data_IF_414548740664
#
_entry.id   IF_414548740664
#
_cell.length_a   1.000
_cell.length_b   1.000
_cell.length_c   1.000
_cell.angle_alpha   90.00
_cell.angle_beta   90.00
_cell.angle_gamma   90.00
#
_symmetry.space_group_name_H-M   'P 1'
#
loop_
_entity.id
_entity.type
_entity.pdbx_description
1 polymer ?
#
# COMPACT_ATOMS: atom_id res chain seq x y z
N UNK A 1 -5.91 10.60 8.44
CA UNK A 1 -7.34 11.01 8.35
C UNK A 1 -7.77 11.76 9.61
N UNK A 2 -8.86 12.54 9.52
CA UNK A 2 -9.46 13.32 10.62
C UNK A 2 -10.98 13.09 10.79
N UNK A 3 -11.83 13.16 9.74
CA UNK A 3 -13.26 12.82 9.87
C UNK A 3 -13.51 11.30 9.99
N UNK A 4 -12.66 10.47 9.37
CA UNK A 4 -12.58 9.01 9.47
C UNK A 4 -13.95 8.28 9.43
N UNK A 5 -14.83 8.71 8.51
CA UNK A 5 -16.22 8.21 8.41
C UNK A 5 -16.32 6.75 7.94
N UNK A 6 -15.45 6.32 7.01
CA UNK A 6 -15.43 4.97 6.44
C UNK A 6 -14.03 4.47 6.02
N UNK A 7 -12.99 5.26 6.28
CA UNK A 7 -11.60 4.97 5.88
C UNK A 7 -11.08 3.62 6.42
N UNK A 9 -12.33 0.75 6.51
CA UNK A 9 -12.58 -0.33 5.54
C UNK A 9 -11.82 -0.08 4.23
N UNK A 10 -12.17 1.00 3.51
CA UNK A 10 -11.76 1.27 2.12
C UNK A 10 -10.29 1.65 1.95
N UNK A 11 -9.72 2.36 2.92
CA UNK A 11 -8.29 2.72 2.95
C UNK A 11 -7.49 1.75 3.82
N UNK A 12 -8.11 1.16 4.85
CA UNK A 12 -7.55 0.05 5.63
C UNK A 12 -7.19 -1.18 4.77
N UNK A 13 -8.04 -1.54 3.81
CA UNK A 13 -7.76 -2.59 2.82
C UNK A 13 -6.65 -2.19 1.84
N UNK A 15 -4.17 -0.11 2.28
CA UNK A 15 -2.92 -0.14 3.04
C UNK A 15 -2.21 -1.51 3.07
N UNK A 16 -2.91 -2.61 2.77
CA UNK A 16 -2.32 -3.96 2.62
C UNK A 16 -2.38 -4.52 1.19
N UNK A 17 -3.13 -3.93 0.28
CA UNK A 17 -2.91 -4.09 -1.17
C UNK A 17 -1.57 -3.45 -1.59
N UNK A 18 -1.38 -2.17 -1.27
CA UNK A 18 -0.15 -1.40 -1.61
C UNK A 18 1.13 -1.93 -0.96
N UNK A 19 1.02 -2.73 0.11
CA UNK A 19 2.14 -3.47 0.73
C UNK A 19 2.82 -4.51 -0.19
N UNK A 20 2.16 -4.90 -1.29
CA UNK A 20 2.69 -5.86 -2.29
C UNK A 20 2.41 -5.50 -3.75
N UNK A 22 -0.10 -5.93 -6.66
CA UNK A 22 -0.16 -7.15 -7.51
C UNK A 22 0.65 -8.34 -6.95
N UNK A 23 0.94 -8.35 -5.63
CA UNK A 23 1.83 -9.31 -4.95
C UNK A 23 3.18 -9.49 -5.67
N UNK A 24 3.73 -8.38 -6.17
CA UNK A 24 4.88 -8.26 -7.09
C UNK A 24 6.10 -7.62 -6.40
N UNK A 25 6.04 -7.38 -5.09
CA UNK A 25 7.10 -6.75 -4.31
C UNK A 25 7.11 -5.22 -4.38
N UNK A 26 5.97 -4.60 -4.73
CA UNK A 26 5.75 -3.16 -4.94
C UNK A 26 6.93 -2.45 -5.66
N UNK A 27 7.04 -2.59 -7.01
CA UNK A 27 8.23 -2.30 -7.82
C UNK A 27 9.07 -1.06 -7.47
N UNK A 28 8.45 0.09 -7.18
CA UNK A 28 9.13 1.34 -6.79
C UNK A 28 9.93 1.27 -5.46
N UNK A 29 9.78 0.19 -4.68
CA UNK A 29 10.53 -0.10 -3.44
C UNK A 29 11.12 -1.52 -3.42
N UNK A 30 11.06 -2.25 -4.55
CA UNK A 30 11.70 -3.56 -4.69
C UNK A 30 13.25 -3.42 -4.77
N UNK A 31 14.07 -4.31 -4.15
CA UNK A 31 15.53 -4.22 -4.20
C UNK A 31 16.20 -4.03 -5.59
N UNK A 32 15.74 -4.65 -6.70
CA UNK A 32 16.27 -4.38 -8.05
C UNK A 32 16.11 -2.94 -8.55
N UNK A 33 15.20 -2.15 -7.94
CA UNK A 33 15.02 -0.71 -8.18
C UNK A 33 15.61 0.17 -7.04
N UNK A 34 16.25 -0.45 -6.05
CA UNK A 34 17.00 0.18 -4.95
C UNK A 34 16.29 1.38 -4.27
N UNK A 35 15.00 1.23 -3.94
CA UNK A 35 14.14 2.24 -3.30
C UNK A 35 13.96 3.55 -4.11
#
# INVERSE_FOLDING_TARGET
>A
RDPLLDAXRREGAXDFWSAGXYARGVPLSEPPQALX
#
